data_IF_472338194329
#
_entry.id   IF_472338194329
#
_cell.length_a   1.000
_cell.length_b   1.000
_cell.length_c   1.000
_cell.angle_alpha   90.00
_cell.angle_beta   90.00
_cell.angle_gamma   90.00
#
_symmetry.space_group_name_H-M   'P 1'
#
loop_
_entity.id
_entity.type
_entity.pdbx_description
1 polymer ?
#
# COMPACT_ATOMS: atom_id res chain seq x y z
N UNK A 1 10.46 9.91 4.38
CA UNK A 1 8.97 9.89 4.22
C UNK A 1 8.75 10.31 5.80
N UNK A 2 7.60 11.53 5.85
CA UNK A 2 7.59 12.25 7.35
C UNK A 2 5.80 11.79 7.54
N UNK A 3 6.26 11.72 8.37
CA UNK A 3 4.33 11.40 9.56
C UNK A 3 4.32 12.43 10.76
N UNK A 4 2.87 12.94 10.40
CA UNK A 4 2.39 13.40 11.76
C UNK A 4 1.51 12.46 12.89
N UNK A 5 2.60 12.16 13.92
CA UNK A 5 2.22 11.26 14.99
C UNK A 5 1.97 12.22 15.90
N UNK A 6 0.96 11.83 16.53
CA UNK A 6 0.21 12.56 18.17
C UNK A 6 1.25 12.07 18.95
N UNK A 7 1.10 13.14 20.43
CA UNK A 7 1.85 12.78 21.21
C UNK A 7 0.83 12.81 22.45
N UNK A 8 1.17 12.19 23.38
CA UNK A 8 0.97 11.81 24.43
C UNK A 8 0.15 12.42 25.32
N UNK A 9 -0.62 12.59 26.35
CA UNK A 9 -1.25 13.69 26.89
C UNK A 9 -0.31 14.53 28.08
N UNK A 10 1.06 13.60 28.04
CA UNK A 10 2.02 13.71 28.86
C UNK A 10 3.43 14.76 27.67
N UNK A 11 3.08 14.82 26.94
CA UNK A 11 3.42 15.34 25.98
C UNK A 11 5.35 14.33 25.40
N UNK A 12 5.08 13.31 25.76
CA UNK A 12 5.80 12.37 25.02
C UNK A 12 5.30 11.75 23.97
N UNK A 13 6.36 10.73 23.65
CA UNK A 13 6.19 10.15 22.18
C UNK A 13 5.97 8.13 22.15
N UNK A 14 5.29 7.60 22.35
CA UNK A 14 5.14 6.29 22.17
C UNK A 14 5.74 5.82 20.62
N UNK A 15 6.65 5.30 20.78
CA UNK A 15 7.42 4.64 19.75
C UNK A 15 6.61 3.33 19.24
N UNK A 16 6.16 2.90 20.39
CA UNK A 16 5.46 1.57 19.64
C UNK A 16 3.99 1.60 18.65
N UNK A 17 4.07 3.42 18.83
CA UNK A 17 2.72 3.65 17.93
C UNK A 17 3.24 3.90 16.54
N UNK A 18 4.95 4.83 16.38
CA UNK A 18 5.51 4.97 15.78
C UNK A 18 5.88 3.46 14.93
N UNK A 19 6.09 2.67 15.06
CA UNK A 19 6.97 1.31 15.06
C UNK A 19 5.59 0.42 13.92
N UNK A 20 4.13 0.20 14.77
CA UNK A 20 2.89 0.15 13.54
C UNK A 20 2.60 0.64 12.80
N UNK A 21 2.38 2.13 12.40
CA UNK A 21 2.50 2.83 11.89
C UNK A 21 3.35 2.62 10.89
N UNK A 22 4.40 2.84 10.80
CA UNK A 22 5.18 2.00 9.53
C UNK A 22 5.89 1.12 9.29
N UNK A 23 5.11 -0.61 9.96
CA UNK A 23 5.78 -1.47 9.70
C UNK A 23 7.08 -1.66 10.15
N UNK A 24 7.63 -1.15 10.88
CA UNK A 24 9.20 -1.39 11.76
C UNK A 24 8.91 -2.63 12.94
N UNK A 25 10.09 -3.56 12.79
CA UNK A 25 10.13 -4.09 14.07
C UNK A 25 10.82 -2.99 15.31
N UNK A 26 12.07 -2.56 14.99
CA UNK A 26 12.77 -2.01 15.68
C UNK A 26 12.81 -0.76 15.51
N UNK A 27 13.24 0.61 16.45
CA UNK A 27 12.68 1.99 16.66
C UNK A 27 13.59 2.34 17.20
N UNK A 28 14.61 3.35 16.91
CA UNK A 28 15.63 3.98 17.80
C UNK A 28 15.45 5.35 16.83
N UNK A 29 15.23 6.49 17.85
CA UNK A 29 15.58 7.64 17.42
C UNK A 29 17.01 8.00 17.11
N UNK A 30 17.12 9.06 16.34
CA UNK A 30 18.53 9.64 15.72
C UNK A 30 18.39 10.73 16.79
N UNK A 31 19.86 11.04 17.50
CA UNK A 31 20.41 12.67 18.29
C UNK A 31 20.81 13.11 16.63
N UNK A 32 20.27 14.46 16.40
CA UNK A 32 20.72 14.87 15.15
C UNK A 32 22.07 16.08 15.46
N UNK A 33 22.58 15.82 16.92
CA UNK A 33 23.96 16.58 17.06
C UNK A 33 24.92 15.81 17.04
N UNK A 34 24.74 13.90 17.60
CA UNK A 34 25.40 13.17 17.53
C UNK A 34 25.74 12.23 16.29
N UNK A 35 24.35 12.54 15.78
CA UNK A 35 24.13 11.16 14.29
C UNK A 35 24.15 10.02 14.91
N UNK A 36 24.24 9.49 16.34
CA UNK A 36 23.83 8.16 16.55
C UNK A 36 22.59 7.86 17.18
N UNK A 37 22.27 6.78 17.00
CA UNK A 37 21.26 6.05 17.83
C UNK A 37 20.66 6.71 19.17
N UNK A 38 19.60 7.45 19.80
CA UNK A 38 19.33 7.58 21.49
C UNK A 38 18.75 6.48 21.78
N UNK A 39 19.24 5.15 22.89
CA UNK A 39 18.54 4.81 23.58
C UNK A 39 18.05 5.07 24.48
N UNK A 40 16.36 5.27 24.61
CA UNK A 40 15.62 6.03 25.49
C UNK A 40 15.87 4.63 26.97
N UNK A 41 15.96 5.05 28.17
CA UNK A 41 15.67 4.82 29.11
C UNK A 41 14.46 3.19 29.22
N UNK A 42 12.68 3.91 28.37
CA UNK A 42 12.10 3.25 28.08
C UNK A 42 11.86 2.86 26.80
N UNK A 43 11.68 1.66 26.37
CA UNK A 43 12.40 0.85 25.07
C UNK A 43 10.94 1.83 24.21
N UNK A 44 9.57 1.51 24.61
CA UNK A 44 8.64 2.27 23.79
C UNK A 44 8.31 3.11 23.98
N UNK A 45 8.72 4.40 24.86
CA UNK A 45 8.65 5.95 25.15
C UNK A 45 9.90 6.47 25.36
N UNK A 46 9.06 7.54 24.41
CA UNK A 46 10.05 9.08 24.41
C UNK A 46 9.81 9.82 25.48
N UNK A 47 10.43 10.51 26.64
CA UNK A 47 10.03 11.64 27.20
C UNK A 47 9.58 12.84 26.46
N UNK A 48 8.77 13.62 27.42
CA UNK A 48 8.66 15.16 26.69
C UNK A 48 9.58 15.76 26.29
N UNK A 49 10.64 15.36 27.50
CA UNK A 49 11.96 16.16 27.09
C UNK A 49 12.75 16.13 25.64
N UNK A 50 12.96 14.37 26.07
CA UNK A 50 13.73 13.57 24.58
C UNK A 50 12.86 14.10 23.41
N UNK A 51 11.69 14.29 23.53
CA UNK A 51 10.92 14.65 22.31
C UNK A 51 11.62 16.16 21.94
N UNK A 52 11.27 16.97 22.94
CA UNK A 52 11.62 18.30 22.50
C UNK A 52 13.14 18.68 22.02
N UNK A 53 14.59 17.92 23.06
CA UNK A 53 15.58 18.37 22.70
C UNK A 53 15.99 17.42 21.22
N UNK A 54 15.37 16.01 21.02
CA UNK A 54 15.57 15.89 19.49
C UNK A 54 14.84 16.14 18.45
N UNK A 55 13.76 16.95 18.30
CA UNK A 55 12.92 17.78 17.93
C UNK A 55 13.51 19.55 17.33
N UNK A 56 14.19 20.18 18.26
CA UNK A 56 14.91 21.24 18.51
C UNK A 56 15.14 21.82 17.45
N UNK A 57 16.22 21.02 16.33
CA UNK A 57 16.75 21.84 15.62
C UNK A 57 16.19 21.68 14.19
N UNK A 58 15.39 20.96 13.66
CA UNK A 58 14.67 20.19 12.55
C UNK A 58 13.10 20.11 12.90
N UNK A 59 12.32 20.71 13.70
CA UNK A 59 11.37 20.44 13.74
C UNK A 59 10.46 18.63 14.01
N UNK A 60 11.28 17.91 13.69
CA UNK A 60 11.17 16.55 13.61
C UNK A 60 12.27 15.50 13.99
N UNK A 61 11.16 14.41 14.50
CA UNK A 61 12.53 13.27 15.15
C UNK A 61 12.72 12.26 13.78
N UNK A 62 14.18 11.77 13.47
CA UNK A 62 14.73 11.05 12.72
C UNK A 62 14.73 9.47 13.38
N UNK A 63 13.92 8.35 12.73
CA UNK A 63 14.17 7.60 13.26
C UNK A 63 15.08 6.55 12.53
N UNK A 64 15.66 5.33 13.06
CA UNK A 64 16.17 4.33 12.48
C UNK A 64 15.93 2.64 12.28
N UNK A 65 16.17 1.80 11.95
CA UNK A 65 16.01 0.66 12.77
C UNK A 65 17.00 -0.20 12.86
N UNK A 66 18.09 -0.19 13.34
CA UNK A 66 19.14 -0.32 13.22
C UNK A 66 19.31 -2.04 13.21
N UNK A 67 18.17 -3.16 13.45
CA UNK A 67 17.72 -4.27 13.46
C UNK A 67 16.71 -4.71 12.99
N UNK A 68 17.16 -5.68 11.33
CA UNK A 68 15.51 -6.13 11.38
C UNK A 68 16.20 -7.55 10.59
N UNK A 69 14.64 -8.38 11.50
CA UNK A 69 14.96 -9.77 10.98
C UNK A 69 15.08 -10.07 9.44
N UNK A 70 15.26 -11.16 8.95
CA UNK A 70 15.86 -11.82 7.74
C UNK A 70 14.27 -11.97 6.49
N UNK A 71 13.46 -12.50 7.43
CA UNK A 71 12.02 -12.35 7.36
C UNK A 71 11.38 -11.01 6.90
N UNK A 72 11.14 -9.93 7.73
CA UNK A 72 11.13 -8.81 7.29
C UNK A 72 11.61 -7.95 6.04
N UNK A 73 13.27 -8.14 5.87
CA UNK A 73 13.74 -7.72 5.15
C UNK A 73 12.86 -8.45 3.42
N UNK A 74 12.87 -9.56 3.92
CA UNK A 74 12.30 -10.47 2.57
C UNK A 74 11.03 -9.70 2.10
N UNK A 75 10.27 -9.62 2.82
CA UNK A 75 8.73 -9.44 3.13
C UNK A 75 8.38 -7.56 2.31
N UNK A 76 9.55 -6.75 3.34
CA UNK A 76 9.62 -5.64 2.12
C UNK A 76 10.45 -5.59 0.79
N UNK A 77 11.44 -6.46 0.33
CA UNK A 77 11.51 -6.56 -0.50
C UNK A 77 10.85 -6.83 -1.35
N UNK A 78 9.55 -8.10 -1.12
CA UNK A 78 8.75 -8.50 -1.89
C UNK A 78 7.80 -7.69 -2.60
N UNK A 79 7.65 -6.64 -1.09
CA UNK A 79 6.32 -5.85 -1.50
C UNK A 79 6.79 -4.26 -2.21
N UNK A 80 8.01 -3.93 -2.32
CA UNK A 80 8.40 -3.12 -3.12
C UNK A 80 8.67 -4.07 -4.71
N UNK A 81 8.71 -5.21 -4.70
CA UNK A 81 8.90 -5.41 -6.14
C UNK A 81 7.78 -5.73 -6.36
N UNK A 82 6.38 -5.85 -5.76
CA UNK A 82 5.59 -6.31 -6.42
C UNK A 82 3.98 -4.32 -6.43
N UNK A 83 4.82 -3.62 -5.70
CA UNK A 83 4.53 -1.95 -6.30
C UNK A 83 5.03 -2.09 -7.27
N UNK A 84 6.70 -2.02 -7.66
CA UNK A 84 7.26 -1.68 -9.18
C UNK A 84 6.44 -2.47 -10.31
N UNK A 85 6.05 -3.66 -10.34
CA UNK A 85 5.51 -4.41 -11.34
C UNK A 85 4.19 -3.75 -11.47
N UNK A 86 3.19 -3.24 -10.58
CA UNK A 86 2.20 -2.39 -10.63
C UNK A 86 2.34 -1.01 -11.16
N UNK A 87 3.15 -0.39 -10.72
CA UNK A 87 3.64 0.54 -11.20
C UNK A 87 3.58 0.75 -12.58
N UNK A 88 4.86 -0.34 -12.96
CA UNK A 88 5.19 -0.46 -14.51
C UNK A 88 3.81 -1.05 -15.74
N UNK A 89 2.96 -1.80 -14.66
CA UNK A 89 1.64 -2.68 -15.52
C UNK A 89 0.75 -1.04 -15.58
N UNK A 90 0.78 0.05 -14.87
CA UNK A 90 -0.38 1.01 -14.94
C UNK A 90 0.30 2.03 -15.87
N UNK A 91 1.68 2.25 -16.11
CA UNK A 91 2.12 2.83 -16.91
C UNK A 91 1.86 2.59 -18.67
N UNK A 92 2.11 0.79 -18.69
CA UNK A 92 2.04 -0.14 -20.08
C UNK A 92 0.57 0.50 -20.98
N UNK A 93 -0.39 0.29 -19.36
CA UNK A 93 -1.99 0.33 -19.48
C UNK A 93 -2.27 2.15 -20.11
N UNK A 94 -1.58 2.89 -19.46
CA UNK A 94 -1.99 4.57 -20.43
C UNK A 94 -1.20 4.38 -21.09
N UNK A 95 -0.21 4.19 -21.09
CA UNK A 95 0.56 4.07 -22.92
C UNK A 95 -0.28 3.05 -24.02
N UNK A 96 -0.76 2.20 -23.36
CA UNK A 96 -1.56 0.93 -25.08
C UNK A 96 -3.19 2.20 -25.06
N UNK A 97 -3.58 2.56 -23.90
CA UNK A 97 -5.11 3.60 -23.76
C UNK A 97 -4.39 4.64 -24.67
N UNK A 98 -3.38 5.74 -24.90
CA UNK A 98 -2.91 6.49 -25.76
C UNK A 98 -2.73 6.12 -27.19
N UNK A 99 -2.35 5.08 -26.96
CA UNK A 99 -1.87 4.32 -28.90
C UNK A 99 -3.04 4.39 -29.10
N UNK A 100 -3.95 3.32 -28.66
CA UNK A 100 -5.31 2.96 -28.76
C UNK A 100 -6.28 4.24 -29.50
N UNK A 101 -5.80 5.65 -28.58
CA UNK A 101 -6.96 6.55 -28.68
C UNK A 101 -6.03 7.36 -30.01
N UNK A 102 -5.07 6.95 -30.66
CA UNK A 102 -4.61 7.79 -31.94
C UNK A 102 -4.39 6.89 -33.00
N UNK A 103 -4.44 5.59 -32.67
CA UNK A 103 -5.16 4.85 -33.87
C UNK A 103 -6.54 4.97 -34.16
N UNK A 104 -6.93 5.03 -33.31
CA UNK A 104 -8.65 5.86 -33.59
C UNK A 104 -8.68 6.83 -34.28
N UNK A 105 -7.83 7.66 -33.43
CA UNK A 105 -7.90 9.14 -34.48
C UNK A 105 -7.08 9.24 -35.88
N UNK A 106 -6.27 8.49 -36.13
CA UNK A 106 -5.71 8.47 -37.03
C UNK A 106 -6.58 7.83 -38.52
N UNK A 107 -6.84 6.47 -37.67
CA UNK A 107 -7.76 5.72 -38.92
C UNK A 107 -9.06 5.90 -38.75
N UNK A 108 -9.61 6.83 -38.24
CA UNK A 108 -10.94 6.79 -38.20
C UNK A 108 -11.24 9.09 -38.54
N UNK A 109 -11.66 9.41 -39.74
CA UNK A 109 -12.31 10.63 -39.62
C UNK A 109 -12.82 10.92 -38.88
N UNK A 110 -12.53 11.76 -37.72
CA UNK A 110 -13.11 11.73 -36.40
C UNK A 110 -14.18 12.89 -36.24
N UNK A 111 -14.37 13.94 -37.07
CA UNK A 111 -15.53 14.91 -37.07
C UNK A 111 -16.61 14.40 -37.83
N UNK A 112 -17.11 13.60 -38.67
CA UNK A 112 -18.32 13.18 -39.46
C UNK A 112 -18.64 11.55 -39.05
N UNK A 113 -17.82 10.56 -38.59
CA UNK A 113 -18.00 9.45 -38.04
C UNK A 113 -18.57 9.27 -36.69
N UNK A 114 -17.69 10.10 -35.67
CA UNK A 114 -18.28 10.29 -34.40
C UNK A 114 -19.72 10.90 -34.21
N UNK A 115 -19.99 12.23 -34.98
CA UNK A 115 -21.45 12.14 -35.20
C UNK A 115 -22.49 10.91 -35.71
N UNK A 116 -21.80 10.01 -36.55
CA UNK A 116 -23.20 9.22 -37.06
C UNK A 116 -23.08 7.67 -35.84
N UNK A 117 -21.35 7.48 -35.14
CA UNK A 117 -21.56 6.71 -33.74
C UNK A 117 -21.97 6.93 -32.73
N UNK A 118 -21.98 8.19 -32.16
CA UNK A 118 -23.10 8.85 -31.18
C UNK A 118 -24.65 8.90 -31.79
N UNK A 119 -25.29 8.50 -32.95
CA UNK A 119 -26.89 8.42 -33.41
C UNK A 119 -26.88 6.86 -33.40
N UNK A 120 -25.75 5.95 -33.69
CA UNK A 120 -25.89 4.35 -33.61
C UNK A 120 -25.46 4.25 -32.59
N UNK A 121 -24.77 4.61 -31.66
CA UNK A 121 -24.35 4.14 -30.20
C UNK A 121 -25.70 4.29 -29.24
N UNK A 122 -26.78 5.47 -29.35
CA UNK A 122 -27.76 5.47 -28.98
C UNK A 122 -28.97 4.31 -29.91
N UNK A 123 -28.82 3.27 -30.55
CA UNK A 123 -29.56 2.52 -30.87
C UNK A 123 -28.31 1.17 -30.50
N UNK A 124 -27.27 0.63 -30.26
CA UNK A 124 -27.03 -0.35 -29.82
C UNK A 124 -26.70 -0.95 -28.39
N UNK A 125 -28.24 -1.57 -28.22
CA UNK A 125 -28.47 -2.11 -26.56
C UNK A 125 -27.18 -2.33 -25.88
N UNK A 126 -26.47 -1.98 -25.27
CA UNK A 126 -25.24 -2.76 -24.29
C UNK A 126 -26.33 -3.71 -23.38
N UNK A 127 -26.09 -4.63 -24.13
CA UNK A 127 -26.98 -5.85 -22.94
C UNK A 127 -26.21 -5.42 -21.75
N UNK A 128 -27.03 -5.47 -20.55
CA UNK A 128 -26.40 -5.40 -19.64
C UNK A 128 -25.50 -6.97 -18.86
N UNK A 129 -25.78 -8.11 -19.80
CA UNK A 129 -24.60 -9.17 -19.91
C UNK A 129 -23.10 -8.39 -19.95
N UNK A 130 -22.86 -8.14 -20.78
CA UNK A 130 -22.02 -7.31 -21.48
C UNK A 130 -21.01 -6.58 -20.55
N UNK A 131 -21.76 -5.82 -19.36
CA UNK A 131 -21.28 -4.91 -19.06
C UNK A 131 -21.18 -5.71 -17.55
N UNK A 132 -21.71 -6.53 -17.17
CA UNK A 132 -21.80 -7.66 -16.01
C UNK A 132 -20.66 -8.54 -16.35
N UNK A 133 -20.30 -8.58 -17.52
CA UNK A 133 -18.88 -9.66 -17.82
C UNK A 133 -17.64 -9.39 -17.75
N UNK A 134 -18.06 -7.70 -18.04
CA UNK A 134 -16.45 -7.12 -17.99
C UNK A 134 -16.37 -6.53 -16.27
N UNK A 135 -17.14 -6.37 -15.77
CA UNK A 135 -17.14 -6.26 -13.99
C UNK A 135 -17.25 -7.87 -13.35
N UNK A 136 -17.29 -8.66 -13.75
CA UNK A 136 -16.87 -9.88 -13.31
C UNK A 136 -15.44 -10.18 -13.63
N UNK A 137 -15.02 -9.60 -15.04
CA UNK A 137 -13.31 -9.90 -14.86
C UNK A 137 -12.26 -8.81 -14.09
N UNK A 138 -13.38 -7.68 -14.36
CA UNK A 138 -12.73 -6.78 -13.36
C UNK A 138 -12.29 -7.14 -12.05
N UNK A 139 -13.86 -7.93 -11.36
CA UNK A 139 -13.28 -8.65 -10.01
C UNK A 139 -12.32 -9.81 -9.67
N UNK A 140 -12.18 -10.37 -11.01
CA UNK A 140 -11.27 -11.50 -10.90
C UNK A 140 -9.92 -11.10 -10.78
N UNK A 141 -9.75 -10.37 -11.41
CA UNK A 141 -8.26 -9.23 -11.61
C UNK A 141 -8.06 -9.09 -10.19
N UNK A 142 -9.46 -7.47 -10.02
CA UNK A 142 -8.74 -7.35 -8.30
C UNK A 142 -8.65 -8.62 -7.30
N UNK A 143 -9.36 -9.52 -7.31
CA UNK A 143 -9.15 -10.50 -6.12
C UNK A 143 -7.66 -11.13 -6.50
N UNK A 144 -7.21 -11.64 -7.68
CA UNK A 144 -6.08 -12.12 -7.85
C UNK A 144 -5.08 -11.19 -7.47
N UNK A 145 -4.73 -9.99 -7.83
CA UNK A 145 -4.12 -9.01 -7.00
C UNK A 145 -4.29 -9.23 -5.83
N UNK A 146 -5.10 -9.22 -5.00
CA UNK A 146 -5.62 -9.21 -3.49
C UNK A 146 -4.90 -10.50 -2.99
N UNK A 147 -5.55 -11.60 -3.67
CA UNK A 147 -4.07 -13.14 -3.28
C UNK A 147 -3.02 -13.16 -3.78
N UNK A 148 -2.20 -12.28 -4.81
CA UNK A 148 -0.63 -12.45 -5.09
C UNK A 148 -0.12 -11.18 -3.90
N UNK A 149 -0.43 -10.40 -3.59
CA UNK A 149 -0.73 -9.28 -2.50
C UNK A 149 -0.79 -9.80 -1.11
N UNK A 150 -1.25 -10.99 -0.64
CA UNK A 150 -1.38 -11.48 0.89
C UNK A 150 -2.33 -10.73 1.63
N UNK A 151 -3.29 -10.19 1.11
CA UNK A 151 -4.51 -9.36 1.63
C UNK A 151 -5.36 -10.62 2.24
N UNK A 152 -5.39 -11.22 1.26
CA UNK A 152 -6.49 -12.55 1.27
C UNK A 152 -5.41 -13.39 1.79
N UNK A 153 -5.08 -13.87 3.13
CA UNK A 153 -4.64 -15.27 3.99
C UNK A 153 -5.93 -16.14 3.58
N UNK A 154 -5.71 -17.28 2.33
CA UNK A 154 -6.07 -18.08 2.36
C UNK A 154 -4.79 -19.10 3.05
N UNK A 155 -5.55 -19.32 4.48
CA UNK A 155 -4.50 -20.20 4.97
C UNK A 155 -5.69 -21.37 5.98
N UNK A 156 -5.92 -22.34 5.00
CA UNK A 156 -6.64 -23.07 4.86
C UNK A 156 -5.99 -24.35 5.77
N UNK A 157 -4.37 -24.26 5.36
CA UNK A 157 -3.96 -25.32 6.34
C UNK A 157 -3.86 -24.79 8.09
N UNK A 158 -3.21 -23.63 8.00
CA UNK A 158 -3.42 -23.33 9.57
C UNK A 158 -4.70 -22.98 10.62
N UNK A 159 -5.94 -22.69 9.42
CA UNK A 159 -7.45 -22.96 10.53
C UNK A 159 -7.21 -24.48 10.18
N UNK A 160 -7.10 -25.28 9.55
CA UNK A 160 -7.25 -27.02 9.68
C UNK A 160 -6.19 -27.86 10.96
N UNK A 161 -4.96 -26.84 10.86
CA UNK A 161 -4.14 -27.36 12.48
C UNK A 161 -4.97 -26.63 13.74
N UNK A 162 -5.21 -25.25 13.18
CA UNK A 162 -6.40 -24.91 14.87
C UNK A 162 -7.03 -25.59 14.99
N UNK A 163 -7.97 -25.77 14.29
CA UNK A 163 -9.47 -26.80 14.23
C UNK A 163 -8.90 -28.01 14.81
N UNK A 164 -7.61 -28.77 14.30
CA UNK A 164 -7.16 -30.09 15.04
C UNK A 164 -6.86 -30.05 16.30
N UNK A 165 -6.99 -28.99 16.56
CA UNK A 165 -6.19 -28.59 18.47
C UNK A 165 -7.27 -28.31 18.98
N UNK A 166 -8.09 -27.37 18.18
CA UNK A 166 -9.45 -26.91 19.29
C UNK A 166 -10.47 -27.45 19.13
N UNK A 167 -10.83 -28.17 18.29
CA UNK A 167 -12.21 -27.90 17.88
C UNK A 167 -13.44 -27.69 17.69
N UNK A 168 -12.99 -26.53 17.44
CA UNK A 168 -13.64 -25.40 17.43
C UNK A 168 -13.54 -23.88 16.40
N UNK A 169 -14.45 -23.93 15.75
CA UNK A 169 -14.85 -23.21 14.58
C UNK A 169 -15.09 -21.28 15.01
N UNK A 170 -14.48 -20.58 15.14
CA UNK A 170 -14.27 -19.19 15.37
C UNK A 170 -14.72 -18.62 13.60
N UNK A 171 -15.82 -18.29 13.62
CA UNK A 171 -15.99 -17.40 12.18
C UNK A 171 -15.51 -15.89 12.62
#
# INVERSE_FOLDING_TARGET
MSADIPLCSSGGLDLGSVKRQWGLETCLPVDPLRWKPFRPTYPHYLSAIAVAVLSQNQGCIKFIEPTVSHQTLMQRQTRGFVLGIASVAHLVCLRAFEMFAQCIEADTPLPGVYRRLRRLASRIPLKWEDILNLLIVCVWVAFLLAFLGGYIELAPRERARKWARTGSFSL
#
